data_IF_934013809937
#
_entry.id   IF_934013809937
#
_cell.length_a   1.000
_cell.length_b   1.000
_cell.length_c   1.000
_cell.angle_alpha   90.00
_cell.angle_beta   90.00
_cell.angle_gamma   90.00
#
_symmetry.space_group_name_H-M   'P 1'
#
loop_
_entity.id
_entity.type
_entity.pdbx_description
1 polymer ?
#
# COMPACT_ATOMS: atom_id res chain seq x y z
N UNK A 1 -2.36 5.32 21.01
CA UNK A 1 -2.10 4.90 19.41
C UNK A 1 -2.48 3.28 19.65
N UNK A 2 -3.16 2.54 19.00
CA UNK A 2 -3.47 1.31 18.56
C UNK A 2 -2.51 0.33 18.53
N UNK A 3 -2.38 -0.82 19.12
CA UNK A 3 -1.34 -2.13 19.05
C UNK A 3 -1.23 -2.49 17.17
N UNK A 4 -2.21 -2.28 16.80
CA UNK A 4 -2.37 -2.89 15.35
C UNK A 4 -1.58 -1.32 14.18
N UNK A 5 -1.80 -0.01 14.50
CA UNK A 5 -1.27 1.46 14.02
C UNK A 5 0.45 1.01 14.32
N UNK A 6 0.77 0.73 15.42
CA UNK A 6 2.11 0.40 16.21
C UNK A 6 2.60 -0.37 15.03
N UNK A 7 2.42 -1.65 15.17
CA UNK A 7 2.93 -2.70 13.74
C UNK A 7 2.81 -2.39 12.44
N UNK A 8 1.56 -1.37 11.42
CA UNK A 8 1.54 -1.74 10.18
C UNK A 8 2.56 -0.37 10.46
N UNK A 9 3.05 0.86 11.30
CA UNK A 9 4.28 1.64 11.09
C UNK A 9 5.23 0.93 10.58
N UNK A 10 5.61 0.13 11.49
CA UNK A 10 6.98 -0.55 11.51
C UNK A 10 6.89 -1.19 10.56
N UNK A 11 6.32 -2.25 10.28
CA UNK A 11 6.17 -2.85 8.67
C UNK A 11 6.43 -2.14 8.06
N UNK A 12 5.65 -0.60 7.89
CA UNK A 12 6.27 0.13 6.44
C UNK A 12 7.76 0.80 6.59
N UNK A 13 8.34 1.04 7.73
CA UNK A 13 9.40 1.35 7.77
C UNK A 13 10.36 0.58 7.76
N UNK A 14 10.51 -0.83 7.61
CA UNK A 14 10.87 -1.94 7.38
C UNK A 14 11.22 -2.20 6.07
N UNK A 15 10.30 -1.89 5.49
CA UNK A 15 9.39 -1.76 3.68
C UNK A 15 10.29 -0.69 2.86
N UNK A 16 10.72 0.10 4.02
CA UNK A 16 11.59 1.33 3.48
C UNK A 16 10.71 2.86 2.94
N UNK A 17 9.18 2.70 3.57
CA UNK A 17 8.10 3.80 2.89
C UNK A 17 8.73 5.35 3.87
N UNK A 18 8.37 6.10 2.64
CA UNK A 18 9.05 7.82 3.29
C UNK A 18 7.92 7.99 4.57
N UNK A 19 8.15 8.88 5.46
CA UNK A 19 7.04 9.34 6.55
C UNK A 19 5.78 9.60 6.42
N UNK A 20 6.30 10.45 4.87
CA UNK A 20 4.42 11.45 4.37
C UNK A 20 3.65 10.17 3.73
N UNK A 21 4.23 8.66 3.25
CA UNK A 21 3.47 7.18 2.69
C UNK A 21 2.19 7.42 3.85
N UNK A 22 3.83 6.73 4.61
CA UNK A 22 2.92 5.87 5.98
C UNK A 22 2.04 6.73 6.85
N UNK A 23 1.89 8.27 6.72
CA UNK A 23 0.83 8.39 7.41
C UNK A 23 -0.39 8.76 6.27
N UNK A 24 -0.27 8.75 5.22
CA UNK A 24 -1.57 8.78 4.21
C UNK A 24 -2.11 7.36 4.31
N UNK A 25 -0.84 6.18 4.32
CA UNK A 25 -1.31 5.02 4.65
C UNK A 25 -2.47 4.53 6.10
N UNK A 26 -1.73 5.03 6.82
CA UNK A 26 -2.79 5.32 8.57
C UNK A 26 -3.86 6.10 8.20
N UNK A 27 -3.85 6.84 7.65
CA UNK A 27 -4.62 7.52 7.64
C UNK A 27 -6.42 7.01 7.01
N UNK A 28 -5.52 6.45 5.24
CA UNK A 28 -6.85 5.31 4.79
C UNK A 28 -7.34 4.50 5.67
N UNK A 29 -6.36 3.79 6.35
CA UNK A 29 -6.84 2.31 7.13
C UNK A 29 -7.82 2.90 8.07
N UNK A 30 -7.54 4.93 8.73
CA UNK A 30 -8.60 5.11 9.70
C UNK A 30 -10.08 5.01 9.26
N UNK A 31 -9.92 5.76 7.80
CA UNK A 31 -10.61 6.02 6.95
C UNK A 31 -12.13 4.59 6.84
N UNK A 32 -11.43 3.49 6.56
CA UNK A 32 -11.95 2.38 6.10
C UNK A 32 -12.39 1.75 7.26
N UNK A 33 -11.49 1.94 9.20
CA UNK A 33 -12.20 2.01 10.58
C UNK A 33 -13.46 2.83 10.74
N UNK A 34 -13.40 3.84 10.78
CA UNK A 34 -14.49 4.93 10.71
C UNK A 34 -15.62 4.50 9.68
N UNK A 35 -15.44 3.89 8.49
CA UNK A 35 -16.61 3.86 7.90
C UNK A 35 -18.04 2.54 8.60
N UNK A 36 -16.87 1.43 8.88
CA UNK A 36 -17.54 0.39 9.47
C UNK A 36 -17.56 0.24 10.76
N UNK A 37 -17.45 1.58 11.55
CA UNK A 37 -16.87 1.56 13.08
C UNK A 37 -16.73 0.31 13.70
N UNK A 38 -15.70 -0.44 13.21
CA UNK A 38 -14.96 -1.60 13.84
C UNK A 38 -13.60 -1.65 13.40
N UNK A 39 -13.08 -2.29 14.32
CA UNK A 39 -11.27 -2.49 13.83
C UNK A 39 -10.92 -3.19 12.65
N UNK A 40 -9.95 -2.35 12.03
CA UNK A 40 -9.87 -3.44 10.71
C UNK A 40 -9.67 -4.88 10.46
N UNK A 41 -8.98 -5.00 11.16
CA UNK A 41 -8.79 -6.42 11.66
C UNK A 41 -9.71 -7.51 11.66
N UNK A 42 -10.97 -6.96 12.21
CA UNK A 42 -11.85 -7.86 11.89
C UNK A 42 -13.46 -7.90 10.80
N UNK A 43 -12.71 -6.72 9.69
CA UNK A 43 -13.10 -6.51 8.73
C UNK A 43 -13.02 -8.01 7.97
N UNK A 44 -14.23 -8.02 7.23
CA UNK A 44 -14.23 -9.66 6.28
C UNK A 44 -13.53 -9.13 4.46
N UNK A 45 -13.25 -9.76 3.78
CA UNK A 45 -13.13 -9.14 2.39
C UNK A 45 -14.01 -8.33 1.44
N UNK A 46 -15.20 -8.73 1.64
CA UNK A 46 -16.40 -7.91 1.39
C UNK A 46 -16.64 -6.46 1.76
N UNK A 47 -16.45 -6.72 2.73
CA UNK A 47 -16.72 -5.05 3.54
C UNK A 47 -15.60 -4.28 3.20
N UNK A 48 -14.34 -5.02 3.15
CA UNK A 48 -13.27 -4.29 2.62
C UNK A 48 -13.54 -3.34 1.24
N UNK A 49 -14.56 -4.55 0.16
CA UNK A 49 -14.44 -4.44 -0.95
C UNK A 49 -15.67 -3.31 -1.41
N UNK A 50 -16.87 -3.06 -0.66
CA UNK A 50 -17.98 -2.73 -0.61
C UNK A 50 -17.98 -1.25 0.27
N UNK A 51 -16.30 -1.09 0.69
CA UNK A 51 -15.57 0.12 1.42
C UNK A 51 -15.24 1.12 0.11
N UNK A 52 -14.27 0.10 -0.95
CA UNK A 52 -13.81 0.69 -1.99
C UNK A 52 -14.98 0.99 -2.95
N UNK A 53 -16.03 0.14 -3.55
CA UNK A 53 -16.88 1.01 -4.09
C UNK A 53 -17.66 2.30 -3.65
N UNK A 54 -17.95 2.40 -2.47
CA UNK A 54 -18.24 4.02 -1.88
C UNK A 54 -17.56 4.87 -2.03
N UNK A 55 -15.96 4.74 -2.50
CA UNK A 55 -15.00 5.54 -2.19
C UNK A 55 -15.48 5.83 -3.46
N UNK A 56 -15.71 4.81 -4.62
CA UNK A 56 -15.81 5.17 -6.33
C UNK A 56 -17.25 6.02 -6.32
N UNK A 57 -18.19 5.80 -5.32
CA UNK A 57 -19.67 5.98 -5.74
C UNK A 57 -19.42 7.58 -5.16
N UNK A 58 -18.30 7.72 -4.30
CA UNK A 58 -18.17 9.29 -3.44
C UNK A 58 -17.11 10.04 -5.04
N UNK A 59 -17.04 9.41 -5.80
CA UNK A 59 -16.16 10.23 -7.21
C UNK A 59 -14.97 10.85 -6.50
N UNK A 60 -14.58 9.96 -5.60
CA UNK A 60 -12.82 10.28 -5.02
C UNK A 60 -11.44 10.07 -6.34
N UNK A 61 -11.14 11.47 -5.95
CA UNK A 61 -9.94 11.64 -6.98
C UNK A 61 -9.58 10.30 -6.98
N UNK A 62 -8.54 9.76 -8.25
CA UNK A 62 -8.13 8.98 -8.72
C UNK A 62 -6.90 8.74 -7.87
N UNK A 63 -6.25 9.52 -7.65
CA UNK A 63 -4.67 9.58 -6.70
C UNK A 63 -5.30 9.06 -5.04
N UNK A 64 -6.11 9.98 -4.46
CA UNK A 64 -6.53 9.48 -3.52
C UNK A 64 -7.07 7.80 -3.93
N UNK A 65 -7.53 7.84 -4.12
CA UNK A 65 -8.73 6.27 -4.29
C UNK A 65 -6.96 5.15 -4.32
N UNK A 66 -6.03 6.08 -4.97
CA UNK A 66 -4.80 4.60 -5.45
C UNK A 66 -4.28 4.92 -3.97
N UNK A 67 -4.14 5.65 -3.21
CA UNK A 67 -3.21 5.74 -2.07
C UNK A 67 -3.91 5.03 -0.70
N UNK A 68 -5.39 5.24 -0.99
CA UNK A 68 -6.02 4.23 0.07
C UNK A 68 -6.32 2.78 -0.46
N UNK A 69 -6.11 2.79 -1.78
CA UNK A 69 -6.22 1.15 -2.01
C UNK A 69 -4.60 0.76 -1.13
N UNK A 70 -3.60 1.52 -2.24
CA UNK A 70 -2.39 0.11 -1.13
C UNK A 70 -2.55 0.30 -0.07
N UNK A 71 -2.85 1.45 0.78
CA UNK A 71 -2.57 1.23 2.36
C UNK A 71 -3.31 0.19 3.23
N UNK A 72 -4.62 -0.12 2.22
CA UNK A 72 -5.74 -1.25 3.09
C UNK A 72 -4.89 -1.94 2.42
N UNK A 73 -4.32 -2.12 1.25
CA UNK A 73 -3.71 -3.45 0.93
C UNK A 73 -2.50 -4.09 1.32
N UNK A 74 -1.75 -3.16 2.10
CA UNK A 74 -0.54 -3.15 3.09
C UNK A 74 -0.85 -3.73 4.12
N UNK A 75 -2.43 -3.31 4.86
CA UNK A 75 -2.52 -3.86 6.45
C UNK A 75 -2.83 -5.11 6.14
N UNK A 76 -3.56 -5.65 5.51
CA UNK A 76 -4.13 -7.07 5.04
C UNK A 76 -2.62 -8.09 4.21
N UNK A 77 -2.12 -7.50 3.68
CA UNK A 77 -1.24 -8.53 2.96
C UNK A 77 0.01 -8.36 3.64
N UNK A 78 0.45 -7.12 3.83
CA UNK A 78 2.12 -7.86 4.96
C UNK A 78 1.82 -7.50 6.33
N UNK A 79 0.92 -6.64 6.73
CA UNK A 79 0.62 -6.44 8.51
C UNK A 79 -0.47 -7.70 9.06
N UNK A 80 -1.34 -8.26 8.32
CA UNK A 80 -1.98 -9.33 8.67
C UNK A 80 -1.84 -10.86 8.10
N UNK A 81 -0.98 -10.91 7.36
CA UNK A 81 -0.96 -12.09 6.36
C UNK A 81 -1.77 -12.47 5.42
N UNK A 82 -3.30 -11.65 5.42
CA UNK A 82 -4.47 -12.09 4.58
C UNK A 82 -3.86 -11.75 3.16
N UNK A 83 -3.98 -13.34 2.38
CA UNK A 83 -4.05 -13.12 1.14
C UNK A 83 -5.22 -13.47 0.25
N UNK A 84 -5.92 -12.27 0.11
CA UNK A 84 -7.26 -11.68 -0.40
C UNK A 84 -7.27 -11.62 -1.78
N UNK A 85 -8.20 -12.17 -2.45
CA UNK A 85 -8.79 -12.12 -3.84
C UNK A 85 -8.23 -10.66 -4.23
N UNK A 86 -9.21 -10.07 -3.55
CA UNK A 86 -9.52 -8.64 -3.65
C UNK A 86 -8.32 -7.78 -4.14
N UNK A 87 -7.04 -8.31 -3.76
CA UNK A 87 -5.74 -7.15 -4.17
C UNK A 87 -4.73 -7.77 -5.09
N UNK A 88 -4.70 -9.61 -4.58
CA UNK A 88 -4.35 -10.08 -5.99
C UNK A 88 -5.34 -10.39 -6.92
N UNK A 89 -4.59 -9.67 -8.19
CA UNK A 89 -4.91 -10.00 -9.60
C UNK A 89 -4.09 -11.03 -9.72
N UNK A 90 -5.24 -11.94 -10.05
CA UNK A 90 -4.75 -13.64 -10.80
C UNK A 90 -4.03 -12.57 -12.04
N UNK A 91 -2.92 -12.32 -12.41
CA UNK A 91 -2.24 -12.18 -13.82
C UNK A 91 -2.93 -13.39 -14.45
N UNK A 92 -3.36 -13.23 -15.69
CA UNK A 92 -3.09 -14.19 -16.54
C UNK A 92 -1.72 -14.48 -16.96
N UNK A 93 -1.51 -15.47 -17.02
CA UNK A 93 -0.18 -15.99 -16.98
C UNK A 93 0.95 -15.15 -17.65
N UNK A 94 1.93 -14.41 -16.92
CA UNK A 94 3.27 -13.69 -17.13
C UNK A 94 4.51 -14.56 -17.29
N UNK A 95 5.19 -15.34 -17.82
CA UNK A 95 6.22 -15.55 -17.83
C UNK A 95 7.56 -14.83 -17.31
N UNK A 96 7.89 -15.54 -15.66
CA UNK A 96 9.46 -15.40 -15.83
C UNK A 96 9.81 -13.98 -14.99
N UNK A 97 9.93 -13.45 -13.73
CA UNK A 97 10.91 -12.83 -13.30
C UNK A 97 11.55 -13.71 -11.78
N UNK A 98 12.56 -14.44 -12.36
CA UNK A 98 13.74 -14.38 -11.67
C UNK A 98 14.51 -13.39 -12.04
N UNK A 99 15.58 -12.79 -11.32
CA UNK A 99 16.25 -12.49 -11.11
C UNK A 99 17.01 -11.66 -12.37
N UNK A 100 17.32 -10.01 -11.57
CA UNK A 100 18.63 -9.51 -11.64
C UNK A 100 18.27 -8.65 -10.67
N UNK A 101 19.71 -8.71 -9.40
CA UNK A 101 19.91 -7.91 -7.90
C UNK A 101 20.86 -6.85 -8.81
N UNK A 102 20.50 -5.94 -8.09
CA UNK A 102 21.38 -4.75 -8.36
C UNK A 102 23.03 -5.20 -7.80
N UNK A 103 23.84 -4.54 -7.94
CA UNK A 103 24.80 -3.68 -7.35
C UNK A 103 24.84 -1.98 -8.54
N UNK A 104 24.91 -1.12 -6.88
CA UNK A 104 25.65 0.27 -7.33
C UNK A 104 27.04 0.12 -7.79
N UNK A 105 27.18 1.00 -9.09
CA UNK A 105 28.49 1.46 -8.89
C UNK A 105 28.11 3.04 -10.05
N UNK A 106 28.20 3.78 -9.53
CA UNK A 106 28.75 5.27 -9.97
C UNK A 106 29.97 5.36 -10.31
N UNK A 107 30.87 5.39 -11.10
CA UNK A 107 31.87 5.62 -11.45
C UNK A 107 31.83 7.59 -11.59
N UNK A 108 33.48 7.99 -10.79
CA UNK A 108 33.17 9.39 -11.12
C UNK A 108 33.73 10.21 -12.13
N UNK A 109 34.17 11.25 -12.08
CA UNK A 109 34.32 12.23 -13.21
C UNK A 109 33.92 12.51 -14.54
N UNK A 110 33.81 13.06 -15.61
CA UNK A 110 34.19 14.47 -15.16
C UNK A 110 33.62 15.40 -16.53
N UNK A 111 33.14 16.23 -16.44
CA UNK A 111 33.46 17.77 -17.39
C UNK A 111 33.33 17.72 -18.66
N UNK A 112 32.32 18.65 -19.60
CA UNK A 112 32.60 19.45 -20.49
C UNK A 112 31.23 20.11 -21.07
N UNK A 113 30.63 20.78 -21.28
CA UNK A 113 30.83 22.08 -21.75
C UNK A 113 30.71 22.58 -23.41
N UNK A 114 29.55 22.92 -23.46
CA UNK A 114 29.55 23.88 -24.56
C UNK A 114 29.27 23.45 -26.42
N UNK A 115 28.49 23.50 -27.08
CA UNK A 115 28.16 24.63 -27.95
C UNK A 115 26.54 25.44 -27.74
#
# INVERSE_FOLDING_TARGET
MTPLRKRMIEDMELAGLAKGTRRTYVDAVRGLAGFHGRSPDELSEDEVRAYFLQLRENGVARGTFKTAHYGIQFLYRDTLGRDWPLFTKKKSANRGRNGCRTPLATPTSAICWAV
#
